data_IF_637929615730
#
_entry.id   IF_637929615730
#
_cell.length_a   1.000
_cell.length_b   1.000
_cell.length_c   1.000
_cell.angle_alpha   90.00
_cell.angle_beta   90.00
_cell.angle_gamma   90.00
#
_symmetry.space_group_name_H-M   'P 1'
#
loop_
_entity.id
_entity.type
_entity.pdbx_description
1 polymer ?
#
# COMPACT_ATOMS: atom_id res chain seq x y z
N UNK A 1 -17.10 -20.42 -10.97
CA UNK A 1 -17.49 -19.18 -10.44
C UNK A 1 -16.51 -17.95 -10.20
N UNK A 2 -16.66 -16.54 -11.49
CA UNK A 2 -16.07 -15.35 -10.81
C UNK A 2 -16.36 -15.11 -9.85
N UNK A 3 -16.23 -14.38 -8.67
CA UNK A 3 -16.51 -13.94 -8.00
C UNK A 3 -16.69 -11.92 -8.45
N UNK A 4 -17.87 -11.35 -7.91
CA UNK A 4 -18.04 -10.03 -8.71
C UNK A 4 -16.89 -9.32 -8.13
N UNK A 5 -16.05 -8.35 -9.17
CA UNK A 5 -15.23 -7.92 -8.33
C UNK A 5 -15.52 -6.42 -7.50
N UNK A 6 -16.78 -5.93 -7.98
CA UNK A 6 -17.47 -4.89 -7.61
C UNK A 6 -18.20 -5.09 -5.98
N UNK A 7 -18.19 -6.29 -5.74
CA UNK A 7 -18.59 -6.75 -4.31
C UNK A 7 -17.63 -6.80 -3.60
N UNK A 8 -16.27 -6.71 -3.14
CA UNK A 8 -15.68 -6.32 -2.55
C UNK A 8 -14.22 -5.24 -2.07
N UNK A 9 -15.29 -4.41 -1.27
CA UNK A 9 -14.67 -3.14 -1.02
C UNK A 9 -13.82 -3.95 0.58
N UNK A 10 -12.49 -4.74 0.13
CA UNK A 10 -11.12 -4.81 0.97
C UNK A 10 -10.09 -3.83 0.18
N UNK A 11 -10.00 -3.60 -0.54
CA UNK A 11 -9.22 -2.30 -0.70
C UNK A 11 -9.10 -0.46 -0.22
N UNK A 12 -7.98 -0.03 0.38
CA UNK A 12 -7.76 1.05 0.55
C UNK A 12 -6.99 1.87 0.24
N UNK A 13 -7.09 3.09 -0.43
CA UNK A 13 -6.30 3.62 -1.24
C UNK A 13 -5.65 4.63 -0.27
N UNK A 14 -4.71 4.83 -0.16
CA UNK A 14 -3.94 5.99 1.17
C UNK A 14 -2.71 6.70 0.02
N UNK A 15 -3.36 8.28 -0.51
CA UNK A 15 -3.24 9.22 -1.31
C UNK A 15 -2.91 10.49 -0.21
N UNK A 16 -2.00 10.94 -1.32
CA UNK A 16 -1.32 12.31 -0.24
C UNK A 16 0.50 12.48 -1.08
N UNK A 17 0.39 14.08 -1.09
CA UNK A 17 1.68 14.35 -1.72
C UNK A 17 2.98 13.79 -1.31
N UNK A 18 4.07 13.61 -2.03
CA UNK A 18 5.48 13.19 -1.91
C UNK A 18 5.92 13.57 -0.22
N UNK A 19 6.56 12.81 0.41
CA UNK A 19 7.03 12.94 2.03
C UNK A 19 6.26 13.18 2.81
N UNK A 20 5.17 13.16 2.72
CA UNK A 20 3.82 13.19 3.74
C UNK A 20 3.67 11.99 4.77
N UNK A 21 4.42 10.89 4.47
CA UNK A 21 4.60 9.54 5.29
C UNK A 21 3.60 8.97 4.95
N UNK A 22 3.10 8.76 3.62
CA UNK A 22 2.11 7.43 2.79
C UNK A 22 2.80 5.77 3.13
N UNK A 23 3.81 5.85 3.32
CA UNK A 23 4.47 4.26 3.79
C UNK A 23 4.51 4.05 4.75
N UNK A 24 4.62 5.01 5.68
CA UNK A 24 4.37 4.41 7.19
C UNK A 24 3.42 4.61 8.21
N UNK A 25 2.24 4.98 7.69
CA UNK A 25 0.69 4.72 8.26
C UNK A 25 0.30 3.91 7.04
N UNK A 26 0.60 3.42 5.99
CA UNK A 26 0.11 1.89 5.21
C UNK A 26 1.09 0.56 5.98
N UNK A 27 2.33 0.98 6.57
CA UNK A 27 3.15 -0.08 7.51
C UNK A 27 2.28 -0.50 8.59
N UNK A 28 2.41 0.81 9.29
CA UNK A 28 1.39 0.56 10.62
C UNK A 28 -0.17 0.24 10.38
N UNK A 29 -0.88 0.55 9.43
CA UNK A 29 -2.34 -0.24 8.99
C UNK A 29 -1.99 -1.31 8.73
N UNK A 30 -1.42 -1.88 8.40
CA UNK A 30 -0.78 -3.49 7.95
C UNK A 30 -0.74 -3.88 9.11
N UNK A 31 0.08 -3.88 10.14
CA UNK A 31 0.56 -3.86 11.62
C UNK A 31 -0.39 -4.47 12.74
N UNK A 32 -1.42 -3.02 12.70
CA UNK A 32 -2.75 -3.44 13.69
C UNK A 32 -3.78 -4.21 12.92
N UNK A 33 -3.96 -4.38 11.05
CA UNK A 33 -4.96 -5.43 11.35
C UNK A 33 -4.28 -6.94 11.52
N UNK A 34 -2.95 -7.00 11.43
CA UNK A 34 -1.99 -8.37 11.50
C UNK A 34 -2.62 -8.61 13.27
N UNK A 35 -2.18 -7.57 14.25
CA UNK A 35 -2.54 -7.69 15.61
C UNK A 35 -4.58 -8.59 15.72
N UNK A 36 -5.51 -8.10 14.34
CA UNK A 36 -6.52 -8.32 14.69
C UNK A 36 -7.08 -9.85 14.09
N UNK A 37 -5.65 -10.89 13.71
CA UNK A 37 -6.01 -12.11 12.73
C UNK A 37 -6.06 -11.44 11.19
N UNK A 38 -6.19 -10.24 10.85
CA UNK A 38 -6.62 -10.08 9.53
C UNK A 38 -5.23 -9.53 8.73
N UNK A 39 -4.94 -10.15 7.63
CA UNK A 39 -4.18 -10.16 6.91
C UNK A 39 -4.00 -8.63 5.64
N UNK A 40 -3.37 -7.90 5.91
CA UNK A 40 -2.75 -6.52 5.23
C UNK A 40 -1.64 -6.65 4.12
N UNK A 41 -1.92 -5.96 2.97
CA UNK A 41 -1.00 -6.45 1.85
C UNK A 41 -0.44 -4.84 1.46
N UNK A 42 0.87 -4.06 1.40
CA UNK A 42 0.58 -2.86 0.81
C UNK A 42 0.91 -2.88 -0.74
N UNK A 43 0.44 -2.50 -1.14
CA UNK A 43 0.78 -2.57 -2.73
C UNK A 43 1.10 -1.50 -3.19
N UNK A 44 2.25 -1.17 -3.59
CA UNK A 44 2.80 0.07 -4.41
C UNK A 44 2.34 0.76 -5.50
N UNK A 45 1.84 1.87 -5.59
CA UNK A 45 0.95 2.68 -6.47
C UNK A 45 1.86 3.82 -7.28
N UNK A 46 3.42 4.02 -6.77
CA UNK A 46 4.11 4.89 -7.26
C UNK A 46 5.09 4.49 -8.50
N UNK A 47 5.04 4.95 -10.06
CA UNK A 47 5.52 5.03 -10.74
C UNK A 47 6.85 4.76 -10.85
N UNK A 48 7.37 6.20 -10.25
CA UNK A 48 9.44 6.02 -9.86
C UNK A 48 9.66 5.02 -9.17
N UNK A 49 8.82 4.24 -8.27
CA UNK A 49 9.48 2.83 -7.06
C UNK A 49 9.19 1.90 -8.26
N UNK A 50 9.32 1.82 -9.25
CA UNK A 50 9.03 0.17 -10.03
C UNK A 50 10.50 0.12 -10.63
N UNK A 51 11.25 1.14 -10.83
CA UNK A 51 12.80 0.85 -11.22
C UNK A 51 13.80 0.68 -10.33
N UNK A 52 14.18 -0.68 -10.05
CA UNK A 52 15.20 -1.47 -9.05
C UNK A 52 16.25 -0.43 -8.71
N UNK A 53 17.34 0.29 -10.08
CA UNK A 53 18.08 1.35 -9.45
C UNK A 53 18.00 2.37 -9.05
N UNK A 54 16.65 2.96 -9.02
CA UNK A 54 16.76 4.04 -8.49
C UNK A 54 16.19 4.53 -7.11
N UNK A 55 16.44 3.72 -5.92
CA UNK A 55 16.39 3.82 -4.42
C UNK A 55 16.13 5.15 -4.11
N UNK A 56 17.13 5.60 -4.17
CA UNK A 56 17.45 7.16 -3.73
C UNK A 56 16.57 8.08 -4.12
N UNK A 57 16.93 8.17 -5.47
CA UNK A 57 15.69 9.08 -6.44
C UNK A 57 14.40 8.81 -6.36
N UNK A 58 13.77 7.90 -5.99
CA UNK A 58 12.66 7.37 -5.71
C UNK A 58 11.94 7.20 -3.96
N UNK A 59 12.54 7.19 -2.97
CA UNK A 59 12.21 7.90 -1.87
C UNK A 59 12.32 6.17 -1.13
N UNK A 60 12.54 5.30 -1.77
CA UNK A 60 12.33 3.72 -1.38
C UNK A 60 13.10 3.04 -0.66
#
# INVERSE_FOLDING_TARGET
>A
MMEDPDKNNDAILITGPTASGKSAVAVALAQALAETGRRGVVINADSAQVYADLQILSAR
#
